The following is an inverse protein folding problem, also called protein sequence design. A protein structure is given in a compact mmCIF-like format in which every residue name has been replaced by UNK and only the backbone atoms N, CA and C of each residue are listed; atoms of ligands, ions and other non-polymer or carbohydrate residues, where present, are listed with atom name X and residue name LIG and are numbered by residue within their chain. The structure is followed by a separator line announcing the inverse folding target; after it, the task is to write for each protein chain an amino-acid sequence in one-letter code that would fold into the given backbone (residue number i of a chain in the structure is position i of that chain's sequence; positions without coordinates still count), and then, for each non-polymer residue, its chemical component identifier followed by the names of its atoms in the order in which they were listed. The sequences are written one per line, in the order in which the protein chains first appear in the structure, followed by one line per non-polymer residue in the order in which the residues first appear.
data_IF_032895157968
#
_entry.id   IF_032895157968
#
_cell.length_a   1.000
_cell.length_b   1.000
_cell.length_c   1.000
_cell.angle_alpha   90.00
_cell.angle_beta   90.00
_cell.angle_gamma   90.00
#
_symmetry.space_group_name_H-M   'P 1'
#
loop_
_entity.id
_entity.type
_entity.pdbx_description
1 polymer ?
#
# COMPACT_ATOMS: atom_id res chain seq x y z
N UNK A 1 1.54 27.05 -36.89
CA UNK A 1 2.29 27.32 -35.30
C UNK A 1 1.36 26.16 -34.85
N UNK A 2 2.78 25.43 -34.33
CA UNK A 2 2.88 23.29 -34.25
C UNK A 2 3.08 23.34 -32.33
N UNK A 3 2.38 23.18 -31.85
CA UNK A 3 2.83 22.46 -30.09
C UNK A 3 2.18 21.20 -30.00
N UNK A 4 3.64 21.05 -29.97
CA UNK A 4 3.59 19.17 -29.67
C UNK A 4 3.50 19.32 -28.06
N UNK A 5 2.34 18.48 -27.20
CA UNK A 5 2.60 18.11 -25.88
C UNK A 5 3.79 17.51 -25.71
N UNK A 6 4.40 17.60 -24.55
CA UNK A 6 5.59 16.86 -23.47
C UNK A 6 5.46 15.35 -23.55
N UNK A 7 6.49 14.87 -24.53
CA UNK A 7 7.23 13.82 -23.91
C UNK A 7 7.28 13.45 -22.27
N UNK A 8 6.92 12.66 -21.73
CA UNK A 8 6.72 11.91 -19.92
C UNK A 8 7.89 10.85 -20.19
N UNK A 9 8.50 11.29 -20.17
CA UNK A 9 9.68 10.09 -19.90
C UNK A 9 8.84 9.22 -19.03
N UNK A 10 8.97 7.59 -19.16
CA UNK A 10 8.71 6.87 -18.41
C UNK A 10 9.43 6.59 -17.25
N UNK A 11 8.73 7.14 -15.88
CA UNK A 11 9.49 6.55 -14.51
C UNK A 11 9.77 5.01 -14.33
N UNK A 12 10.89 4.76 -14.67
CA UNK A 12 11.75 3.59 -14.32
C UNK A 12 11.33 3.11 -13.01
N UNK A 13 10.50 2.07 -12.92
CA UNK A 13 10.02 1.77 -11.32
C UNK A 13 11.22 1.10 -10.48
N UNK A 14 11.74 2.42 -10.00
CA UNK A 14 12.83 1.84 -9.18
C UNK A 14 12.29 0.98 -8.18
N UNK A 15 13.49 -0.14 -8.31
CA UNK A 15 13.32 -2.15 -7.63
C UNK A 15 13.43 -1.53 -5.97
N UNK A 16 11.75 -1.64 -5.49
CA UNK A 16 12.00 -2.22 -4.12
C UNK A 16 12.85 -2.36 -3.18
N UNK A 17 13.95 -2.42 -3.05
CA UNK A 17 15.38 -3.13 -2.18
C UNK A 17 15.17 -2.31 -0.86
N UNK A 18 13.79 -3.04 -0.48
CA UNK A 18 13.62 -3.49 1.24
C UNK A 18 14.21 -4.72 1.89
N UNK A 19 14.93 -4.47 2.93
CA UNK A 19 15.23 -5.61 3.83
C UNK A 19 13.93 -6.72 3.90
N UNK A 20 13.98 -7.43 4.56
CA UNK A 20 13.05 -8.56 5.15
C UNK A 20 11.95 -8.05 5.56
N UNK A 21 10.58 -8.05 5.30
CA UNK A 21 9.88 -7.30 6.23
C UNK A 21 9.01 -8.21 7.70
N UNK A 22 8.82 -7.36 8.29
CA UNK A 22 8.40 -8.53 9.62
C UNK A 22 7.54 -9.41 9.33
N UNK A 23 7.00 -10.76 9.79
CA UNK A 23 6.25 -11.09 9.92
C UNK A 23 4.96 -10.64 9.36
N UNK A 24 4.57 -10.09 10.87
CA UNK A 24 3.19 -9.18 11.35
C UNK A 24 3.01 -8.49 9.80
N UNK A 25 3.92 -7.25 9.17
CA UNK A 25 3.58 -6.44 8.35
C UNK A 25 3.67 -7.48 7.05
N UNK A 26 4.23 -8.45 6.45
CA UNK A 26 3.62 -9.39 5.39
C UNK A 26 2.45 -10.39 5.89
N UNK A 27 1.46 -10.44 6.51
CA UNK A 27 0.57 -11.05 7.02
C UNK A 27 -0.73 -9.85 6.93
N UNK A 28 -0.46 -8.82 7.49
CA UNK A 28 -1.21 -7.37 7.06
C UNK A 28 -1.61 -7.61 5.42
N UNK A 29 -0.47 -7.67 4.51
CA UNK A 29 -0.46 -6.95 3.26
C UNK A 29 -0.69 -8.32 2.58
N UNK A 30 -0.09 -9.60 3.05
CA UNK A 30 -1.46 -10.68 2.59
C UNK A 30 -2.77 -10.64 2.63
N UNK A 31 -3.20 -10.56 4.00
CA UNK A 31 -4.55 -10.06 4.31
C UNK A 31 -5.21 -9.08 3.31
N UNK A 32 -4.64 -8.24 3.88
CA UNK A 32 -4.99 -7.16 2.50
C UNK A 32 -5.27 -6.82 1.10
N UNK A 33 -4.38 -7.92 0.14
CA UNK A 33 -4.64 -8.27 -0.68
C UNK A 33 -5.47 -9.16 -1.31
N UNK A 34 -5.66 -10.48 -0.27
CA UNK A 34 -7.00 -11.20 -0.33
C UNK A 34 -8.08 -10.38 -0.17
N UNK A 35 -8.57 -9.49 0.62
CA UNK A 35 -9.62 -8.77 0.80
C UNK A 35 -9.90 -8.02 -0.32
N UNK A 36 -8.81 -7.20 -0.95
CA UNK A 36 -8.86 -6.29 -2.25
C UNK A 36 -9.43 -7.52 -3.57
N UNK A 37 -9.11 -8.91 -3.61
CA UNK A 37 -8.57 -9.50 -4.73
C UNK A 37 -10.47 -10.00 -4.37
N UNK A 38 -10.99 -10.50 -3.10
CA UNK A 38 -12.26 -10.77 -2.93
C UNK A 38 -13.25 -9.82 -2.59
N UNK A 39 -13.21 -8.81 -4.07
CA UNK A 39 -13.97 -7.41 -4.10
C UNK A 39 -14.38 -6.96 -3.04
N UNK A 40 -12.98 -6.54 -2.03
CA UNK A 40 -13.20 -5.60 -0.76
C UNK A 40 -14.47 -5.60 -0.06
N UNK A 41 -15.07 -6.51 0.28
CA UNK A 41 -16.33 -7.07 1.23
C UNK A 41 -16.28 -5.77 2.05
N UNK A 42 -17.81 -5.33 2.44
CA UNK A 42 -17.86 -4.42 3.33
C UNK A 42 -18.25 -5.11 5.27
N UNK A 43 -18.03 -4.61 6.19
CA UNK A 43 -18.48 -5.69 7.56
C UNK A 43 -17.19 -6.72 8.29
N UNK A 44 -15.90 -6.43 7.20
CA UNK A 44 -15.20 -7.42 7.85
C UNK A 44 -14.15 -6.53 8.57
N UNK A 45 -12.45 -6.97 9.07
CA UNK A 45 -11.53 -6.48 9.18
C UNK A 45 -10.87 -5.33 8.21
N UNK A 46 -11.08 -4.85 6.85
CA UNK A 46 -10.87 -3.81 6.51
C UNK A 46 -11.89 -2.59 5.90
N UNK A 47 -11.42 -1.67 5.84
CA UNK A 47 -12.05 -0.78 5.91
C UNK A 47 -11.92 -0.06 4.30
N UNK A 48 -13.32 0.26 3.13
CA UNK A 48 -13.10 0.82 2.34
C UNK A 48 -13.23 2.11 2.18
N UNK A 49 -12.95 2.98 3.27
CA UNK A 49 -12.72 4.36 3.13
C UNK A 49 -12.11 5.00 3.87
N UNK A 50 -10.88 4.03 4.90
CA UNK A 50 -9.32 3.75 4.90
C UNK A 50 -8.18 3.64 4.49
N UNK A 51 -7.29 4.55 4.20
CA UNK A 51 -5.80 4.29 3.77
C UNK A 51 -4.91 3.23 4.54
N UNK A 52 -3.89 2.57 3.92
CA UNK A 52 -2.99 1.80 4.14
C UNK A 52 -3.03 1.24 5.67
N UNK A 53 -2.30 2.35 6.22
CA UNK A 53 -1.77 2.85 7.46
C UNK A 53 -2.87 2.65 8.20
N UNK A 54 -3.97 3.03 7.99
CA UNK A 54 -5.32 3.07 8.95
C UNK A 54 -5.86 1.74 9.13
N UNK A 55 -6.35 1.10 7.96
CA UNK A 55 -6.68 -0.49 8.08
C UNK A 55 -4.93 -1.50 8.33
N UNK A 56 -3.79 -0.82 8.88
CA UNK A 56 -3.17 -1.81 9.16
C UNK A 56 -2.98 -1.98 10.57
N UNK A 57 -2.92 -0.37 11.07
CA UNK A 57 -3.53 -0.47 12.51
C UNK A 57 -4.48 -1.38 12.78
N UNK A 58 -5.49 -1.01 12.47
CA UNK A 58 -6.85 -1.63 12.54
C UNK A 58 -6.48 -3.23 12.99
N UNK A 59 -5.71 -3.79 12.24
CA UNK A 59 -5.61 -4.99 11.27
C UNK A 59 -4.88 -5.73 12.91
N UNK A 60 -3.43 -4.98 13.15
CA UNK A 60 -2.50 -5.27 14.16
C UNK A 60 -3.36 -5.50 15.36
N UNK A 61 -4.04 -4.04 15.56
CA UNK A 61 -4.89 -4.17 17.26
C UNK A 61 -6.14 -5.52 16.89
N UNK A 62 -6.54 -5.95 16.10
CA UNK A 62 -7.22 -7.05 15.58
C UNK A 62 -6.79 -8.57 15.82
N UNK A 63 -5.64 -8.49 15.79
CA UNK A 63 -5.03 -9.92 15.35
C UNK A 63 -4.13 -9.84 17.29
N UNK A 64 -3.92 -8.72 17.99
CA UNK A 64 -3.28 -8.78 19.37
C UNK A 64 -1.68 -8.58 19.08
N UNK A 65 -1.48 -7.60 18.07
CA UNK A 65 -0.08 -7.47 17.70
C UNK A 65 0.37 -6.04 17.65
N UNK A 66 1.33 -5.74 18.55
CA UNK A 66 1.64 -4.52 18.47
C UNK A 66 2.28 -3.59 17.64
N UNK A 67 1.30 -2.75 17.22
CA UNK A 67 1.05 -2.09 16.02
C UNK A 67 2.75 -1.23 15.34
N UNK A 68 2.90 -0.82 16.24
CA UNK A 68 3.87 0.55 16.55
C UNK A 68 5.04 0.20 15.47
N UNK A 69 6.04 -1.42 15.63
CA UNK A 69 6.89 -1.41 15.02
C UNK A 69 6.79 -2.32 13.63
N UNK A 70 5.79 -2.17 13.37
CA UNK A 70 5.10 -3.20 12.07
C UNK A 70 4.60 -1.38 11.26
N UNK A 71 4.47 -0.60 11.82
CA UNK A 71 3.80 0.80 10.92
C UNK A 71 5.31 1.38 10.86
N UNK A 72 5.79 1.49 11.50
CA UNK A 72 7.46 2.20 11.89
C UNK A 72 8.26 1.71 10.49
N UNK A 73 8.00 0.01 10.26
CA UNK A 73 8.44 -0.44 8.95
C UNK A 73 7.93 -0.09 7.46
N UNK A 74 6.35 0.21 7.72
CA UNK A 74 5.79 0.26 6.80
C UNK A 74 5.88 1.95 6.27
N UNK A 75 6.22 2.94 6.99
CA UNK A 75 6.30 4.35 6.95
C UNK A 75 7.72 4.64 6.59
N UNK A 76 9.01 3.32 6.75
CA UNK A 76 10.12 3.69 6.00
C UNK A 76 10.22 3.26 4.99
N UNK A 77 9.75 2.02 4.36
CA UNK A 77 9.23 2.04 3.18
C UNK A 77 8.57 2.54 2.17
N UNK A 78 7.57 3.73 2.77
CA UNK A 78 7.35 4.64 1.96
C UNK A 78 8.08 5.29 2.23
N UNK A 79 8.88 6.28 2.54
CA UNK A 79 10.00 7.05 3.10
C UNK A 79 11.01 6.63 1.67
N UNK A 80 11.62 4.97 1.81
CA UNK A 80 12.65 4.60 1.20
C UNK A 80 12.37 4.98 -0.39
N UNK A 81 10.93 4.90 -0.79
CA UNK A 81 10.12 5.03 -2.21
C UNK A 81 10.09 6.10 -2.50
N UNK A 82 10.45 7.20 -1.61
CA UNK A 82 10.14 8.85 -1.88
C UNK A 82 8.68 8.96 -2.03
N UNK A 83 7.71 7.97 -1.32
CA UNK A 83 6.45 8.50 -0.79
C UNK A 83 6.10 9.29 0.37
N UNK A 84 5.12 10.38 0.19
CA UNK A 84 4.69 10.61 1.82
C UNK A 84 4.63 9.51 3.02
N UNK A 85 5.28 9.74 4.17
CA UNK A 85 5.04 9.00 4.56
C UNK A 85 3.60 8.35 5.40
N UNK A 86 2.51 9.73 6.07
CA UNK A 86 1.38 9.67 5.91
C UNK A 86 0.40 9.63 4.82
N UNK A 87 0.83 9.98 4.00
CA UNK A 87 -0.21 10.26 2.83
C UNK A 87 0.24 9.96 1.34
N UNK A 88 0.67 8.01 1.25
CA UNK A 88 1.87 7.86 0.17
C UNK A 88 1.12 7.57 -0.86
N UNK A 89 0.08 7.61 -1.13
CA UNK A 89 -0.93 7.40 -2.20
C UNK A 89 -1.80 8.31 -2.71
N UNK A 90 -1.86 9.66 -2.35
CA UNK A 90 -2.56 10.50 -2.02
C UNK A 90 -1.70 12.50 -2.96
N UNK A 91 -1.98 12.71 -3.82
CA UNK A 91 -1.67 14.06 -3.98
C UNK A 91 -1.12 15.51 -3.11
N UNK A 92 -2.44 15.27 -2.35
CA UNK A 92 -3.08 16.10 -0.81
C UNK A 92 -4.19 15.34 -0.04
N UNK A 93 -3.97 16.26 1.28
CA UNK A 93 -5.11 15.94 2.34
C UNK A 93 -6.62 15.79 1.38
N UNK A 94 -6.43 16.80 0.58
CA UNK A 94 -7.90 17.21 0.27
C UNK A 94 -8.31 15.47 -0.72
N UNK A 95 -7.47 14.93 -1.65
CA UNK A 95 -7.31 14.09 -2.26
C UNK A 95 -7.73 12.65 -1.40
N UNK A 96 -7.09 12.31 -0.50
CA UNK A 96 -7.50 11.72 0.58
C UNK A 96 -9.01 11.94 1.23
N UNK A 97 -9.52 12.98 1.52
CA UNK A 97 -10.18 13.19 2.41
C UNK A 97 -11.56 12.83 1.35
N UNK A 98 -11.49 12.80 -0.03
CA UNK A 98 -12.14 12.89 -0.97
C UNK A 98 -12.47 11.10 -1.38
N UNK A 99 -11.80 10.47 -1.62
CA UNK A 99 -11.27 9.47 -1.33
C UNK A 99 -12.04 8.67 0.06
N UNK A 100 -11.96 9.66 0.86
CA UNK A 100 -12.55 8.32 2.38
C UNK A 100 -14.25 8.87 2.31
N UNK A 101 -14.44 10.33 1.84
CA UNK A 101 -16.05 10.52 1.64
C UNK A 101 -16.64 9.70 1.00
N UNK A 102 -16.10 9.03 -0.15
CA UNK A 102 -16.81 7.98 -0.82
C UNK A 102 -16.58 6.63 -0.87
N UNK A 103 -15.65 5.92 0.31
CA UNK A 103 -15.43 5.02 0.66
C UNK A 103 -14.18 4.44 -0.60
N UNK A 104 -13.71 5.27 -1.49
CA UNK A 104 -13.13 4.95 -2.14
C UNK A 104 -11.30 4.40 -2.22
N UNK A 105 -11.15 4.51 -0.65
CA UNK A 105 -9.63 4.42 -1.00
C UNK A 105 -8.96 3.01 -1.20
N UNK A 106 -10.24 2.23 -0.72
CA UNK A 106 -9.18 0.49 -1.79
C UNK A 106 -9.07 0.87 -3.17
N UNK A 107 -9.80 1.46 -3.87
CA UNK A 107 -9.85 1.56 -5.36
C UNK A 107 -8.78 2.93 -5.58
N UNK A 108 -8.03 3.58 -4.96
CA UNK A 108 -6.39 4.14 -5.17
C UNK A 108 -5.54 3.10 -5.65
N UNK A 109 -5.28 3.39 -7.29
CA UNK A 109 -4.40 2.70 -8.25
C UNK A 109 -3.23 2.37 -7.33
N UNK A 110 -2.24 3.61 -7.07
CA UNK A 110 -1.41 3.36 -6.02
C UNK A 110 -1.42 2.25 -5.22
N UNK A 111 -2.07 2.87 -4.85
CA UNK A 111 -2.31 1.98 -2.95
C UNK A 111 -2.34 0.45 -3.42
N UNK A 112 -3.26 0.35 -4.67
CA UNK A 112 -3.53 -1.60 -5.11
C UNK A 112 -2.21 -2.03 -5.81
N UNK A 113 -1.44 -0.89 -6.25
CA UNK A 113 -0.09 -1.35 -7.01
C UNK A 113 1.17 -1.86 -6.13
N UNK A 114 0.84 -0.57 -5.12
CA UNK A 114 1.79 -1.19 -3.93
C UNK A 114 1.84 -2.53 -3.09
N UNK A 115 0.63 -2.96 -3.16
CA UNK A 115 -0.24 -4.24 -2.46
C UNK A 115 0.75 -4.95 -3.53
N UNK A 116 -0.07 -5.28 -4.84
CA UNK A 116 0.30 -6.18 -5.71
C UNK A 116 1.85 -6.43 -5.96
N UNK A 117 2.55 -5.37 -6.28
CA UNK A 117 3.68 -5.26 -6.45
C UNK A 117 4.34 -6.33 -4.83
N UNK A 118 4.19 -6.02 -3.85
CA UNK A 118 4.85 -6.17 -2.33
C UNK A 118 4.45 -7.76 -3.00
N UNK A 119 2.99 -8.11 -2.68
CA UNK A 119 2.88 -10.26 -2.59
C UNK A 119 3.89 -10.36 -3.80
N UNK A 120 4.09 -9.77 -5.22
CA UNK A 120 4.68 -10.56 -6.19
C UNK A 120 6.27 -10.54 -5.68
N UNK A 121 6.63 -9.58 -5.38
CA UNK A 121 8.08 -9.50 -4.67
C UNK A 121 8.26 -10.76 -3.57
N UNK A 122 7.63 -11.22 -2.72
CA UNK A 122 7.55 -11.77 -1.99
C UNK A 122 6.93 -13.01 -1.94
N UNK A 123 6.76 -13.63 -3.43
CA UNK A 123 6.45 -14.86 -3.67
C UNK A 123 7.64 -14.95 -4.72
N UNK A 124 8.23 -14.17 -5.78
CA UNK A 124 9.65 -14.09 -6.25
C UNK A 124 10.62 -14.59 -5.16
N UNK A 125 10.74 -13.93 -3.99
CA UNK A 125 11.68 -14.27 -3.25
C UNK A 125 11.87 -15.46 -2.19
N UNK A 126 10.52 -16.55 -2.50
CA UNK A 126 10.51 -17.93 -1.79
C UNK A 126 10.50 -18.83 -2.98
N UNK A 127 9.91 -18.52 -4.00
CA UNK A 127 10.07 -19.52 -5.20
C UNK A 127 10.68 -19.53 -6.43
N UNK A 128 12.03 -18.09 -6.48
CA UNK A 128 12.89 -18.54 -7.83
C UNK A 128 14.41 -18.87 -6.74
N UNK A 129 15.30 -19.24 -7.71
CA UNK A 129 15.98 -19.92 -6.89
C UNK A 129 17.36 -18.60 -7.16
N UNK A 130 18.07 -18.49 -6.81
CA UNK A 130 19.19 -17.87 -6.86
C UNK A 130 19.71 -17.58 -7.36
#
# INVERSE_FOLDING_TARGET
MFLRPANKQGVAAKSVTAGRTSVALTAFYLSYYIWLAGGAVEGGLFKRGSGLCANAWDYFVSVGVDSQAPLEEMHAAFVAAGLNEKLPFNESPQHYLTEQRRRECHLNPERTAWITQYIATAIAREYLPR
#
